data_IF_215343336940
#
_entry.id   IF_215343336940
#
_cell.length_a   1.000
_cell.length_b   1.000
_cell.length_c   1.000
_cell.angle_alpha   90.00
_cell.angle_beta   90.00
_cell.angle_gamma   90.00
#
_symmetry.space_group_name_H-M   'P 1'
#
loop_
_entity.id
_entity.type
_entity.pdbx_description
1 polymer ?
#
# COMPACT_ATOMS: atom_id res chain seq x y z
N UNK A 1 -4.03 34.54 20.88
CA UNK A 1 -4.19 33.29 19.07
C UNK A 1 -4.51 32.25 19.87
N UNK A 2 -5.73 31.46 19.40
CA UNK A 2 -6.18 30.50 19.64
C UNK A 2 -5.38 29.50 18.22
N UNK A 3 -4.31 28.73 18.45
CA UNK A 3 -3.99 27.56 17.14
C UNK A 3 -4.85 27.13 16.88
N UNK A 4 -6.33 26.50 16.04
CA UNK A 4 -6.96 26.04 15.77
C UNK A 4 -5.70 24.79 15.01
N UNK A 5 -5.44 23.72 15.49
CA UNK A 5 -5.12 22.99 14.70
C UNK A 5 -5.64 21.71 14.53
N UNK A 6 -5.02 21.09 13.00
CA UNK A 6 -6.15 20.59 12.66
C UNK A 6 -5.99 19.80 12.94
N UNK A 7 -7.80 18.83 13.15
CA UNK A 7 -8.17 17.56 13.03
C UNK A 7 -6.87 16.41 13.28
N UNK A 8 -7.16 16.14 14.19
CA UNK A 8 -5.86 14.65 14.35
C UNK A 8 -6.89 13.62 13.40
N UNK A 9 -6.28 12.93 12.53
CA UNK A 9 -6.44 12.39 11.23
C UNK A 9 -7.19 11.21 12.29
N UNK A 10 -8.36 10.38 12.27
CA UNK A 10 -9.37 9.20 13.35
C UNK A 10 -8.77 7.85 11.73
N UNK A 11 -8.08 7.39 12.27
CA UNK A 11 -7.04 6.03 11.83
C UNK A 11 -8.10 4.60 11.95
N UNK A 12 -8.67 5.06 13.13
CA UNK A 12 -9.99 4.13 13.94
C UNK A 12 -10.97 3.85 12.56
N UNK A 13 -11.91 5.05 12.51
CA UNK A 13 -12.91 5.16 11.76
C UNK A 13 -12.12 4.18 10.02
N UNK A 14 -11.09 5.26 9.63
CA UNK A 14 -10.49 4.45 8.86
C UNK A 14 -10.85 3.24 8.62
N UNK A 15 -10.01 2.67 10.18
CA UNK A 15 -9.79 1.22 9.64
C UNK A 15 -11.12 0.55 9.50
N UNK A 16 -11.89 0.90 10.31
CA UNK A 16 -13.45 0.15 10.61
C UNK A 16 -14.05 0.24 9.08
N UNK A 17 -13.82 1.33 8.38
CA UNK A 17 -14.30 0.96 7.09
C UNK A 17 -13.49 0.59 5.80
N UNK A 18 -12.22 0.57 6.41
CA UNK A 18 -11.52 -0.67 5.54
C UNK A 18 -12.21 -2.00 5.43
N UNK A 19 -12.29 -2.24 7.21
CA UNK A 19 -12.90 -3.77 7.30
C UNK A 19 -14.30 -3.93 6.92
N UNK A 20 -15.03 -2.82 7.07
CA UNK A 20 -16.06 -3.42 6.24
C UNK A 20 -15.97 -3.42 4.36
N UNK A 21 -15.19 -3.51 4.02
CA UNK A 21 -15.02 -3.38 2.84
C UNK A 21 -14.45 -4.58 2.44
N UNK A 22 -13.23 -5.58 3.38
CA UNK A 22 -13.11 -6.27 3.14
C UNK A 22 -13.59 -7.39 3.66
N UNK A 23 -14.50 -6.93 4.59
CA UNK A 23 -15.98 -8.21 4.70
C UNK A 23 -17.03 -8.34 3.71
N UNK A 24 -17.07 -7.07 2.99
CA UNK A 24 -18.16 -7.31 1.74
C UNK A 24 -17.12 -7.62 0.53
N UNK A 25 -15.87 -8.66 0.91
CA UNK A 25 -15.24 -9.37 0.04
C UNK A 25 -14.50 -8.24 -1.63
N UNK A 26 -14.51 -6.94 -1.17
CA UNK A 26 -14.11 -5.81 -2.29
C UNK A 26 -13.45 -6.56 -2.60
N UNK A 27 -12.55 -5.61 -3.93
CA UNK A 27 -11.33 -5.81 -4.62
C UNK A 27 -10.58 -4.80 -4.30
N UNK A 28 -9.73 -4.31 -3.54
CA UNK A 28 -8.60 -3.42 -3.63
C UNK A 28 -7.87 -2.61 -4.44
N UNK A 29 -8.16 -1.82 -4.46
CA UNK A 29 -6.61 -0.75 -5.07
C UNK A 29 -5.79 -0.44 -3.82
N UNK A 30 -4.77 -0.43 -3.73
CA UNK A 30 -3.94 -0.42 -2.31
C UNK A 30 -2.71 1.00 -2.93
N UNK A 31 -2.21 2.16 -3.11
CA UNK A 31 -0.98 3.19 -3.52
C UNK A 31 -0.89 2.93 -2.13
N UNK A 32 0.73 2.71 -1.92
CA UNK A 32 1.85 3.16 -1.29
C UNK A 32 2.40 4.37 -1.39
N UNK A 33 3.03 4.83 -0.20
CA UNK A 33 3.62 6.39 0.04
C UNK A 33 4.94 6.11 0.82
N UNK A 34 5.82 6.91 0.45
CA UNK A 34 7.28 7.14 1.40
C UNK A 34 6.79 7.46 2.92
N UNK A 35 5.80 7.99 3.08
CA UNK A 35 4.67 7.93 4.57
C UNK A 35 4.16 6.34 4.65
N UNK A 36 4.57 5.74 5.85
CA UNK A 36 3.91 4.43 6.23
C UNK A 36 2.24 4.55 6.27
N UNK A 37 1.70 4.86 4.77
CA UNK A 37 0.13 4.95 4.54
C UNK A 37 0.04 4.49 3.19
N UNK A 38 -1.40 3.65 3.41
CA UNK A 38 -1.72 3.09 1.73
C UNK A 38 -3.06 4.10 1.85
N UNK A 39 -2.99 4.47 0.74
CA UNK A 39 -4.43 4.68 -0.52
C UNK A 39 -5.39 3.62 -1.05
N UNK A 40 -6.37 3.55 -0.16
CA UNK A 40 -7.56 2.37 -0.45
C UNK A 40 -8.56 3.19 -1.75
N UNK A 41 -8.87 2.33 -2.56
CA UNK A 41 -9.42 2.94 -3.48
C UNK A 41 -10.75 1.47 -3.76
N UNK A 42 -11.92 1.98 -4.50
CA UNK A 42 -12.44 0.11 -4.80
C UNK A 42 -12.96 1.25 -6.24
N UNK A 43 -13.57 0.23 -6.60
CA UNK A 43 -14.58 1.03 -8.24
C UNK A 43 -15.33 2.12 -8.36
N UNK A 44 -16.18 2.07 -7.25
CA UNK A 44 -16.99 3.45 -6.52
C UNK A 44 -16.16 4.27 -5.51
N UNK A 45 -15.66 4.23 -5.33
CA UNK A 45 -14.62 5.01 -3.94
C UNK A 45 -12.99 4.98 -4.36
N UNK A 46 -12.84 6.59 -4.05
CA UNK A 46 -11.62 6.52 -4.00
C UNK A 46 -10.81 7.38 -2.66
N UNK A 47 -9.81 6.97 -2.87
CA UNK A 47 -9.34 7.77 -1.46
C UNK A 47 -9.30 7.58 -0.36
N UNK A 48 -9.64 6.30 0.40
CA UNK A 48 -9.66 6.44 2.00
C UNK A 48 -7.93 6.12 1.81
N UNK A 49 -7.59 7.15 2.95
CA UNK A 49 -6.37 7.16 3.57
C UNK A 49 -5.87 5.99 4.50
N UNK A 50 -5.24 5.68 4.83
CA UNK A 50 -4.81 4.26 5.83
C UNK A 50 -3.40 4.76 6.59
N UNK A 51 -3.38 5.09 7.82
CA UNK A 51 -1.64 5.38 8.63
C UNK A 51 -1.66 3.53 9.20
N UNK A 52 -0.42 3.19 8.53
CA UNK A 52 0.00 2.06 8.93
C UNK A 52 0.95 1.67 9.72
N UNK A 53 1.15 0.50 10.31
CA UNK A 53 1.89 -0.17 11.32
C UNK A 53 2.36 -1.52 10.68
N UNK A 54 3.41 -2.43 11.32
CA UNK A 54 3.36 -3.00 11.15
C UNK A 54 2.27 -4.18 10.88
N UNK A 55 1.57 -4.18 11.86
CA UNK A 55 0.37 -5.57 12.01
C UNK A 55 -0.56 -5.07 11.12
N UNK A 56 -0.98 -3.92 10.62
CA UNK A 56 -2.07 -3.14 9.83
C UNK A 56 -1.76 -3.58 8.64
N UNK A 57 -0.28 -3.50 8.00
CA UNK A 57 0.18 -4.01 6.41
C UNK A 57 0.41 -5.42 6.36
N UNK A 58 0.37 -6.28 7.68
CA UNK A 58 0.11 -7.33 7.38
C UNK A 58 -0.84 -8.39 7.25
N UNK A 59 -2.09 -7.32 8.25
CA UNK A 59 -3.57 -7.66 7.63
C UNK A 59 -4.05 -7.47 5.95
N UNK A 60 -3.59 -5.84 6.18
CA UNK A 60 -3.76 -5.65 4.86
C UNK A 60 -3.56 -6.77 3.26
N UNK A 61 -2.17 -7.15 3.38
CA UNK A 61 -1.37 -8.15 2.97
C UNK A 61 -2.09 -9.65 2.80
N UNK A 62 -2.52 -9.79 4.18
CA UNK A 62 -3.14 -11.33 3.91
C UNK A 62 -4.61 -11.30 3.69
N UNK A 63 -5.64 -10.23 4.02
CA UNK A 63 -6.88 -9.95 2.98
C UNK A 63 -6.61 -9.96 1.55
N UNK A 64 -5.35 -8.97 0.86
CA UNK A 64 -5.47 -8.91 -0.34
C UNK A 64 -4.86 -10.66 -1.12
N UNK A 65 -3.97 -11.38 -0.17
CA UNK A 65 -4.22 -13.07 -0.67
C UNK A 65 -4.73 -14.22 -0.44
N UNK A 66 -5.59 -13.73 0.48
CA UNK A 66 -6.84 -14.40 0.60
C UNK A 66 -8.20 -14.51 0.71
N UNK A 67 -8.68 -13.24 0.78
CA UNK A 67 -10.17 -12.34 0.84
C UNK A 67 -10.11 -12.59 2.58
N UNK A 68 -9.27 -12.89 3.58
CA UNK A 68 -10.05 -13.03 4.73
C UNK A 68 -9.88 -11.79 5.47
N UNK A 69 -11.20 -11.32 6.56
CA UNK A 69 -10.85 -9.84 6.18
C UNK A 69 -10.41 -9.87 8.00
N UNK A 70 -10.23 -10.71 8.97
CA UNK A 70 -9.86 -10.59 10.40
C UNK A 70 -8.26 -9.78 10.32
N UNK A 71 -8.81 -9.13 11.38
CA UNK A 71 -7.82 -8.21 11.24
C UNK A 71 -6.78 -8.99 12.54
N UNK A 72 -7.17 -9.58 13.64
CA UNK A 72 -6.20 -10.30 14.48
C UNK A 72 -5.57 -9.19 15.32
N UNK A 73 -6.80 -8.51 15.72
CA UNK A 73 -6.44 -7.33 16.92
C UNK A 73 -5.32 -6.43 16.83
N UNK A 74 -5.44 -6.01 15.10
CA UNK A 74 -4.56 -4.56 14.70
C UNK A 74 -5.43 -3.58 15.52
N UNK A 75 -3.82 -2.80 16.03
CA UNK A 75 -4.11 -0.97 16.92
C UNK A 75 -3.84 -0.17 15.78
N UNK A 76 -5.22 0.63 15.31
CA UNK A 76 -5.09 1.14 14.14
C UNK A 76 -3.82 2.43 14.76
N UNK A 77 -4.62 3.03 16.30
CA UNK A 77 -3.62 4.10 16.97
C UNK A 77 -2.59 4.09 17.12
N UNK A 78 -1.95 3.08 16.90
CA UNK A 78 -0.73 2.94 17.05
C UNK A 78 0.58 3.29 15.86
N UNK A 79 1.41 4.39 16.22
CA UNK A 79 1.99 4.35 15.58
C UNK A 79 3.89 3.97 15.45
N UNK A 80 4.04 3.96 14.11
CA UNK A 80 5.43 2.95 14.43
C UNK A 80 6.36 3.64 13.21
N UNK A 81 7.75 3.98 13.80
CA UNK A 81 7.95 4.60 12.39
C UNK A 81 8.64 3.31 11.29
N UNK A 82 8.00 3.53 10.35
CA UNK A 82 9.03 2.60 8.87
C UNK A 82 9.46 3.03 7.75
N UNK A 83 10.95 4.02 8.23
CA UNK A 83 11.33 4.37 7.07
C UNK A 83 11.16 3.56 5.67
N UNK A 84 11.35 3.99 4.34
CA UNK A 84 11.93 3.43 3.32
C UNK A 84 10.59 2.32 3.02
N UNK A 85 9.42 2.31 4.16
CA UNK A 85 8.70 1.11 3.85
C UNK A 85 7.87 0.98 2.23
N UNK A 86 8.04 1.66 1.19
CA UNK A 86 7.38 1.19 -0.39
C UNK A 86 8.50 0.27 -0.42
N UNK A 87 10.06 1.06 -0.34
CA UNK A 87 11.00 -0.15 -1.15
C UNK A 87 11.22 -1.14 -0.39
N UNK A 88 11.12 -1.14 0.64
CA UNK A 88 10.80 -2.36 1.66
C UNK A 88 10.44 -3.71 1.09
N UNK A 89 8.49 -3.20 1.29
CA UNK A 89 7.75 -4.11 0.69
C UNK A 89 7.91 -4.04 -0.73
N UNK A 90 8.45 -3.55 -1.40
CA UNK A 90 8.03 -3.69 -3.08
C UNK A 90 9.37 -5.29 -3.08
N UNK A 91 10.44 -4.72 -2.71
CA UNK A 91 11.54 -6.02 -2.05
C UNK A 91 11.29 -7.37 -1.89
N UNK A 92 10.40 -7.35 -0.71
CA UNK A 92 9.65 -8.47 0.16
C UNK A 92 9.01 -9.51 -0.72
N UNK A 93 7.95 -8.23 -1.70
CA UNK A 93 6.70 -8.94 -3.08
C UNK A 93 8.14 -9.65 -3.92
N UNK A 94 8.99 -9.49 -4.58
CA UNK A 94 9.89 -9.91 -5.51
C UNK A 94 10.55 -10.69 -4.75
N UNK A 95 11.06 -10.76 -4.10
CA UNK A 95 11.78 -12.09 -3.02
C UNK A 95 10.90 -13.22 -2.95
N UNK A 96 9.65 -12.71 -2.57
CA UNK A 96 8.39 -14.12 -2.43
C UNK A 96 7.56 -14.47 -4.21
N UNK A 97 8.65 -13.85 -5.19
CA UNK A 97 8.09 -14.02 -6.73
C UNK A 97 6.97 -13.49 -6.99
N UNK A 98 6.25 -12.80 -6.01
CA UNK A 98 5.31 -12.35 -6.66
C UNK A 98 5.30 -11.65 -7.76
N UNK A 99 3.76 -11.42 -8.37
CA UNK A 99 3.51 -11.01 -10.05
C UNK A 99 3.75 -9.64 -9.72
N UNK A 100 4.71 -8.73 -10.31
CA UNK A 100 4.67 -7.70 -10.02
C UNK A 100 5.03 -7.23 -11.65
N UNK A 101 4.64 -5.81 -11.93
CA UNK A 101 4.06 -5.84 -13.61
C UNK A 101 5.00 -4.28 -13.33
N UNK A 102 5.79 -3.51 -14.69
CA UNK A 102 5.96 -2.23 -14.67
C UNK A 102 4.77 -1.93 -15.56
N UNK A 103 4.21 -0.60 -15.28
CA UNK A 103 3.23 0.15 -16.11
C UNK A 103 3.85 1.04 -16.95
N UNK A 104 4.18 0.93 -17.91
CA UNK A 104 4.76 2.01 -19.34
C UNK A 104 4.01 3.12 -19.29
N UNK A 105 4.51 4.22 -19.29
CA UNK A 105 3.86 5.75 -19.77
C UNK A 105 4.37 5.83 -21.12
N UNK A 106 3.45 6.30 -21.99
CA UNK A 106 3.54 6.87 -22.88
C UNK A 106 4.17 7.67 -23.51
N UNK A 107 4.88 8.63 -22.10
CA UNK A 107 5.78 9.17 -22.80
C UNK A 107 7.53 9.12 -21.31
N UNK A 108 8.88 9.32 -21.91
CA UNK A 108 9.78 8.34 -20.80
C UNK A 108 10.33 9.82 -20.04
N UNK A 109 9.86 10.20 -19.35
CA UNK A 109 10.47 11.58 -19.05
C UNK A 109 9.91 11.22 -17.25
N UNK A 110 9.78 10.16 -17.00
CA UNK A 110 9.54 10.22 -15.19
C UNK A 110 10.79 9.75 -14.84
N UNK A 111 11.17 10.76 -13.51
CA UNK A 111 11.86 10.58 -12.54
C UNK A 111 11.60 8.95 -11.70
N UNK A 112 10.05 8.70 -11.79
CA UNK A 112 9.88 7.51 -11.37
C UNK A 112 9.53 6.78 -11.82
N UNK A 113 9.55 5.05 -11.16
CA UNK A 113 8.78 4.15 -11.68
C UNK A 113 7.17 3.83 -11.02
N UNK A 114 6.86 3.84 -12.02
CA UNK A 114 5.38 2.80 -11.77
C UNK A 114 5.13 1.20 -11.88
N UNK A 115 4.88 0.59 -10.96
CA UNK A 115 5.21 -0.62 -10.41
C UNK A 115 3.48 -1.14 -9.93
N UNK A 116 3.05 -2.49 -10.17
CA UNK A 116 1.66 -2.95 -9.80
C UNK A 116 2.54 -4.36 -9.70
N UNK A 117 1.77 -4.86 -8.21
CA UNK A 117 1.76 -6.01 -7.61
C UNK A 117 0.21 -6.42 -7.98
N UNK A 118 -0.17 -7.34 -8.15
CA UNK A 118 -1.41 -8.17 -8.80
C UNK A 118 -1.61 -9.19 -7.56
N UNK A 119 -2.65 -9.48 -6.62
CA UNK A 119 -3.51 -10.02 -5.95
C UNK A 119 -4.64 -10.84 -6.04
N UNK A 120 -4.97 -11.50 -5.42
CA UNK A 120 -6.33 -12.19 -5.88
C UNK A 120 -7.30 -11.25 -5.00
N UNK A 121 -7.47 -10.77 -3.98
CA UNK A 121 -8.85 -9.50 -3.64
C UNK A 121 -8.28 -8.35 -4.04
N UNK A 122 -7.14 -7.86 -4.93
CA UNK A 122 -6.73 -6.67 -5.48
C UNK A 122 -5.24 -6.25 -6.00
N UNK A 123 -5.08 -5.12 -6.01
CA UNK A 123 -3.57 -5.09 -6.49
C UNK A 123 -3.16 -3.72 -5.26
N UNK A 124 -1.76 -3.88 -5.67
CA UNK A 124 -0.70 -2.77 -4.67
C UNK A 124 0.29 -2.05 -5.79
N UNK A 125 -0.53 -0.62 -5.60
CA UNK A 125 0.86 0.15 -6.70
C UNK A 125 1.66 0.84 -5.97
N UNK A 126 2.69 0.55 -6.50
CA UNK A 126 4.00 1.79 -5.87
C UNK A 126 4.28 2.73 -7.02
N UNK A 127 4.76 4.26 -6.66
CA UNK A 127 5.59 4.95 -7.18
C UNK A 127 6.52 4.99 -7.07
N UNK A 128 7.84 5.21 -7.50
CA UNK A 128 9.26 4.82 -6.78
C UNK A 128 9.89 5.89 -7.19
N UNK A 129 10.66 6.54 -6.90
CA UNK A 129 12.04 7.12 -7.29
C UNK A 129 13.05 6.29 -8.58
N UNK A 130 13.45 6.30 -9.13
CA UNK A 130 14.06 5.83 -10.32
C UNK A 130 15.67 6.25 -9.61
N UNK A 131 16.04 5.05 -8.85
CA UNK A 131 17.69 5.06 -8.83
C UNK A 131 18.36 3.84 -9.00
N UNK A 132 19.52 4.05 -9.24
CA UNK A 132 20.17 2.91 -9.86
C UNK A 132 20.31 1.93 -9.13
N UNK A 133 20.16 2.13 -7.79
CA UNK A 133 20.13 0.78 -6.86
C UNK A 133 18.66 -0.17 -6.93
N UNK A 134 17.53 0.13 -7.44
CA UNK A 134 16.42 0.27 -7.23
C UNK A 134 16.02 -0.53 -8.98
N UNK A 135 16.43 0.03 -10.00
CA UNK A 135 16.65 -0.35 -11.16
C UNK A 135 17.64 -1.96 -11.45
N UNK A 136 18.59 -1.47 -10.75
CA UNK A 136 19.19 -3.02 -10.66
C UNK A 136 18.65 -4.40 -10.00
N UNK A 137 18.22 -3.99 -8.87
CA UNK A 137 17.16 -4.61 -8.32
C UNK A 137 16.09 -5.39 -8.73
N UNK A 138 15.73 -4.06 -9.49
CA UNK A 138 14.16 -5.02 -10.95
C UNK A 138 14.69 -5.75 -12.02
N UNK A 139 15.60 -5.19 -12.71
CA UNK A 139 16.15 -5.96 -13.51
C UNK A 139 16.75 -7.43 -12.91
N UNK A 140 17.48 -7.75 -11.51
CA UNK A 140 17.79 -9.14 -11.24
C UNK A 140 16.59 -9.91 -11.18
N UNK A 141 15.22 -9.19 -10.83
CA UNK A 141 13.86 -10.09 -11.15
C UNK A 141 12.99 -10.14 -12.31
N UNK A 142 13.98 -9.82 -13.37
CA UNK A 142 13.37 -9.85 -14.76
C UNK A 142 12.35 -8.35 -15.18
N UNK A 143 12.67 -7.84 -14.32
CA UNK A 143 11.40 -6.89 -14.18
C UNK A 143 11.87 -5.06 -14.89
#
# INVERSE_FOLDING_TARGET
>A
MNIILPPIYDNEAAHQQLKQLMEQKKNLSVRLDDTPCAWISISNMTRLRYLLNTSSWMWITNYLETGNPDDFRVFPSLREAMPGFQVTVLKALLDTKRRIYKIPFLRETQSQLNLVAVFSFGKIYFRINRTAPIVEYLNAHNI
#
